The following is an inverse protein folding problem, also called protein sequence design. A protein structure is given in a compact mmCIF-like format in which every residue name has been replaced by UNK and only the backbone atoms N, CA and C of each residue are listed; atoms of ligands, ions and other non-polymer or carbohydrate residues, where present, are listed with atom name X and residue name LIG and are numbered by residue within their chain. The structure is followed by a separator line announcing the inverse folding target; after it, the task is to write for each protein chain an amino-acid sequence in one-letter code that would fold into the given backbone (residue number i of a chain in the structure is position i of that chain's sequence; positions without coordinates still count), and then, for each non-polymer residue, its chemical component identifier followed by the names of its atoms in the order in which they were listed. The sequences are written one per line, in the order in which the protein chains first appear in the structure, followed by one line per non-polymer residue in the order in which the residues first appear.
data_IF_980528618060
#
_entry.id   IF_980528618060
#
_cell.length_a   1.000
_cell.length_b   1.000
_cell.length_c   1.000
_cell.angle_alpha   90.00
_cell.angle_beta   90.00
_cell.angle_gamma   90.00
#
_symmetry.space_group_name_H-M   'P 1'
#
loop_
_entity.id
_entity.type
_entity.pdbx_description
1 polymer ?
#
# COMPACT_ATOMS: atom_id res chain seq x y z
N UNK A 1 -7.46 11.12 14.11
CA UNK A 1 -7.20 11.87 12.63
C UNK A 1 -7.05 10.24 11.86
N UNK A 2 -7.05 9.83 11.15
CA UNK A 2 -6.80 8.65 10.07
C UNK A 2 -5.87 9.00 9.10
N UNK A 3 -4.46 8.45 9.24
CA UNK A 3 -2.95 8.79 8.76
C UNK A 3 -3.33 8.01 7.30
N UNK A 4 -2.95 9.20 6.11
CA UNK A 4 -2.74 8.63 4.83
C UNK A 4 -1.22 8.78 4.33
N UNK A 5 -1.16 7.44 3.69
CA UNK A 5 -0.42 6.81 3.03
C UNK A 5 -0.25 6.36 1.33
N UNK A 6 0.69 6.69 0.47
CA UNK A 6 1.26 6.10 -0.80
C UNK A 6 2.32 5.57 -0.67
N UNK A 7 1.92 3.95 -1.19
CA UNK A 7 2.84 3.12 -1.64
C UNK A 7 3.48 2.75 -2.82
N UNK A 8 4.41 2.78 -3.64
CA UNK A 8 5.43 2.87 -4.71
C UNK A 8 5.76 1.09 -4.39
N UNK A 9 5.25 0.73 -5.82
CA UNK A 9 5.64 -0.45 -6.21
C UNK A 9 4.81 -1.47 -4.98
N UNK A 10 3.55 -1.44 -5.01
CA UNK A 10 2.45 -2.20 -4.13
C UNK A 10 2.27 -3.70 -4.13
N UNK A 11 2.12 -3.87 -5.61
CA UNK A 11 1.67 -5.42 -5.88
C UNK A 11 3.28 -6.23 -5.38
N UNK A 12 4.13 -6.45 -5.13
CA UNK A 12 5.23 -7.35 -4.63
C UNK A 12 5.98 -7.07 -3.37
N UNK A 13 7.06 -7.96 -3.03
CA UNK A 13 7.85 -7.60 -2.04
C UNK A 13 7.41 -7.01 -0.80
N UNK A 14 8.82 -5.97 -0.44
CA UNK A 14 8.70 -5.27 0.59
C UNK A 14 7.16 -3.95 0.51
N UNK A 15 7.13 -3.91 -0.47
CA UNK A 15 5.97 -2.87 -0.83
C UNK A 15 4.48 -3.44 -0.69
N UNK A 16 4.14 -4.32 -1.08
CA UNK A 16 3.16 -5.17 -0.72
C UNK A 16 2.70 -5.46 0.52
N UNK A 17 3.95 -5.85 1.53
CA UNK A 17 4.21 -6.00 2.63
C UNK A 17 3.85 -4.48 3.65
N UNK A 18 4.48 -3.99 3.56
CA UNK A 18 4.00 -2.26 3.84
C UNK A 18 2.33 -2.13 3.77
N UNK A 19 1.79 -1.99 2.39
CA UNK A 19 0.55 -1.88 1.43
C UNK A 19 -0.54 -3.01 2.70
N UNK A 20 -0.09 -4.01 2.92
CA UNK A 20 -1.35 -4.67 3.97
C UNK A 20 -0.94 -4.71 5.19
N UNK A 21 0.25 -3.78 5.79
CA UNK A 21 0.44 -3.40 7.20
C UNK A 21 -0.12 -1.90 7.32
N UNK A 22 -0.01 -0.83 6.68
CA UNK A 22 -0.86 0.28 6.67
C UNK A 22 -2.43 -0.13 6.59
N UNK A 23 -3.06 -0.72 5.55
CA UNK A 23 -4.59 -1.23 6.12
C UNK A 23 -4.72 -2.07 7.05
N UNK A 24 -3.93 -3.15 8.11
CA UNK A 24 -4.44 -3.60 9.12
C UNK A 24 -3.81 -2.57 10.42
N UNK A 25 -3.59 -1.18 9.86
CA UNK A 25 -3.20 -0.21 11.00
C UNK A 25 -4.30 0.67 11.23
N UNK A 26 -5.24 0.87 9.68
CA UNK A 26 -6.15 1.38 9.92
C UNK A 26 -5.92 2.70 9.07
N UNK A 27 -4.99 2.74 8.02
CA UNK A 27 -4.35 3.98 7.45
C UNK A 27 -5.31 3.88 6.05
N UNK A 28 -5.54 4.64 5.71
CA UNK A 28 -6.38 5.58 3.98
C UNK A 28 -4.96 4.94 3.33
N UNK A 29 -5.00 4.02 2.59
CA UNK A 29 -3.64 3.48 1.97
C UNK A 29 -3.88 3.45 0.36
N UNK A 30 -3.24 4.27 -0.32
CA UNK A 30 -3.50 4.08 -1.80
C UNK A 30 -1.59 3.74 -2.13
N UNK A 31 -2.01 2.70 -3.23
CA UNK A 31 -1.05 1.79 -3.94
C UNK A 31 -0.73 1.54 -5.62
N UNK A 32 0.57 2.03 -5.88
CA UNK A 32 0.90 2.19 -7.24
C UNK A 32 1.89 1.09 -7.56
N UNK A 33 1.45 0.33 -8.63
CA UNK A 33 2.42 -0.14 -9.31
C UNK A 33 2.47 -0.17 -11.11
N UNK A 34 3.62 -0.76 -11.67
CA UNK A 34 3.38 -0.93 -12.89
C UNK A 34 2.45 -1.50 -14.14
N UNK A 35 2.11 -2.36 -13.03
CA UNK A 35 1.03 -3.19 -13.70
C UNK A 35 -0.19 -3.02 -12.62
N UNK A 36 -0.80 -2.11 -13.07
CA UNK A 36 -2.14 -1.94 -11.50
C UNK A 36 -3.81 -3.40 -11.48
N UNK A 37 -3.07 -4.09 -12.57
CA UNK A 37 -4.09 -5.23 -12.59
C UNK A 37 -4.03 -6.43 -12.22
N UNK A 38 -2.65 -6.97 -11.66
CA UNK A 38 -2.44 -7.48 -10.80
C UNK A 38 -2.67 -7.42 -8.93
#
# INVERSE_FOLDING_TARGET
MTRTALVTGASSGIGAAIAKLFAQRGYRMYGTSRNPET
#
